data_IF_105585947211
#
_entry.id   IF_105585947211
#
_cell.length_a   1.000
_cell.length_b   1.000
_cell.length_c   1.000
_cell.angle_alpha   90.00
_cell.angle_beta   90.00
_cell.angle_gamma   90.00
#
_symmetry.space_group_name_H-M   'P 1'
#
loop_
_entity.id
_entity.type
_entity.pdbx_description
1 polymer ?
#
# COMPACT_ATOMS: atom_id res chain seq x y z
N UNK A 1 -4.41 14.10 -13.39
CA UNK A 1 -5.13 12.23 -13.42
C UNK A 1 -5.07 11.86 -11.83
N UNK A 2 -4.45 11.80 -11.19
CA UNK A 2 -4.66 11.66 -9.74
C UNK A 2 -5.65 12.23 -8.71
N UNK A 3 -5.33 13.24 -9.13
CA UNK A 3 -6.46 14.93 -8.32
C UNK A 3 -7.49 14.35 -9.30
N UNK A 4 -7.94 14.35 -10.23
CA UNK A 4 -9.30 14.05 -10.56
C UNK A 4 -10.14 13.33 -10.02
N UNK A 5 -9.07 11.81 -10.07
CA UNK A 5 -10.00 10.56 -9.50
C UNK A 5 -10.40 10.98 -8.43
N UNK A 6 -9.60 11.51 -7.49
CA UNK A 6 -9.76 12.04 -6.29
C UNK A 6 -11.36 12.74 -5.89
N UNK A 7 -10.48 13.59 -6.65
CA UNK A 7 -12.33 14.55 -7.00
C UNK A 7 -13.87 14.12 -7.40
N UNK A 8 -13.55 12.73 -7.76
CA UNK A 8 -14.41 12.15 -8.19
C UNK A 8 -14.59 11.40 -7.12
N UNK A 9 -13.70 10.31 -6.53
CA UNK A 9 -14.50 9.73 -5.62
C UNK A 9 -14.94 10.23 -4.31
N UNK A 10 -14.44 11.41 -3.93
CA UNK A 10 -15.05 12.74 -3.00
C UNK A 10 -16.59 12.54 -3.25
N UNK A 11 -17.14 12.45 -4.38
CA UNK A 11 -18.09 13.34 -4.85
C UNK A 11 -19.27 11.81 -4.87
N UNK A 12 -18.90 10.90 -5.30
CA UNK A 12 -19.29 9.58 -5.38
C UNK A 12 -19.35 8.48 -4.59
N UNK A 13 -19.94 8.21 -3.89
CA UNK A 13 -19.88 6.83 -2.84
C UNK A 13 -19.61 5.93 -3.51
N UNK A 14 -19.84 5.72 -4.73
CA UNK A 14 -19.96 4.34 -5.08
C UNK A 14 -18.23 4.11 -5.82
N UNK A 15 -17.64 5.18 -5.83
CA UNK A 15 -16.18 4.92 -6.50
C UNK A 15 -14.98 5.48 -5.20
N UNK A 16 -14.15 4.40 -5.50
CA UNK A 16 -13.01 4.80 -4.38
C UNK A 16 -11.62 5.04 -4.72
N UNK A 17 -10.87 5.71 -4.02
CA UNK A 17 -9.62 5.95 -4.57
C UNK A 17 -8.36 5.84 -3.31
N UNK A 18 -7.60 4.77 -4.17
CA UNK A 18 -6.52 3.90 -3.07
C UNK A 18 -5.13 4.34 -3.50
N UNK A 19 -4.10 4.96 -2.48
CA UNK A 19 -2.79 4.65 -2.88
C UNK A 19 -2.21 3.47 -1.68
N UNK A 20 -1.40 2.86 -1.82
CA UNK A 20 -0.07 1.82 -1.49
C UNK A 20 1.33 2.00 -2.10
N UNK A 21 1.95 1.88 -1.03
CA UNK A 21 3.20 1.77 -0.83
C UNK A 21 3.97 0.92 0.00
N UNK A 22 5.58 0.54 0.08
CA UNK A 22 6.08 -0.07 0.87
C UNK A 22 7.33 0.74 1.60
N UNK A 23 7.19 1.20 2.58
CA UNK A 23 8.42 1.63 3.32
C UNK A 23 9.91 1.13 3.00
N UNK A 24 10.71 1.75 3.74
CA UNK A 24 12.20 1.63 3.81
C UNK A 24 12.00 0.61 5.09
N UNK A 25 12.77 -0.62 4.77
CA UNK A 25 13.24 -1.31 5.87
C UNK A 25 13.60 -1.26 6.80
N UNK A 26 12.61 -1.61 7.95
CA UNK A 26 12.77 -1.22 9.53
C UNK A 26 13.72 -2.71 9.83
N UNK A 27 15.47 -2.02 10.71
CA UNK A 27 15.77 -3.34 11.56
C UNK A 27 15.07 -3.28 12.80
N UNK A 28 14.74 -4.65 13.37
CA UNK A 28 14.30 -4.79 14.61
C UNK A 28 14.78 -6.03 15.21
N UNK A 29 15.52 -5.62 16.41
CA UNK A 29 14.96 -4.25 17.05
C UNK A 29 16.33 -3.45 16.57
N UNK A 30 15.83 -2.28 17.07
CA UNK A 30 16.49 -0.82 16.66
C UNK A 30 17.63 -1.00 17.18
N UNK A 31 18.62 -1.15 16.93
CA UNK A 31 20.00 -0.47 17.85
C UNK A 31 20.50 0.52 17.27
N UNK A 32 21.52 1.16 18.17
CA UNK A 32 21.79 2.88 17.63
C UNK A 32 23.46 2.38 17.57
N UNK A 33 23.98 0.72 17.67
CA UNK A 33 25.49 0.85 17.43
C UNK A 33 25.46 0.26 16.16
N UNK A 34 26.51 1.12 15.71
CA UNK A 34 27.49 1.04 13.83
C UNK A 34 27.53 -0.47 13.67
N UNK A 35 28.08 -1.43 14.94
CA UNK A 35 28.17 -2.72 14.67
C UNK A 35 26.79 -3.58 14.22
N UNK A 36 25.82 -2.88 14.74
CA UNK A 36 24.65 -3.51 14.08
C UNK A 36 24.24 -3.68 12.54
N UNK A 37 24.83 -2.87 11.72
CA UNK A 37 24.78 -2.63 10.30
C UNK A 37 25.64 -3.75 10.01
N UNK A 38 27.18 -4.42 10.28
CA UNK A 38 27.83 -5.45 10.18
C UNK A 38 27.05 -6.95 10.61
N UNK A 39 26.07 -7.16 11.45
CA UNK A 39 25.37 -8.47 11.95
C UNK A 39 24.13 -8.20 11.10
N UNK A 40 23.63 -9.24 11.18
CA UNK A 40 21.97 -10.02 10.61
C UNK A 40 21.22 -9.20 11.42
N UNK A 41 20.50 -8.55 10.64
CA UNK A 41 18.87 -7.67 11.27
C UNK A 41 17.67 -8.32 10.87
N UNK A 42 16.63 -8.70 11.83
CA UNK A 42 15.94 -9.41 11.55
C UNK A 42 14.94 -7.72 10.80
N UNK A 43 14.39 -8.34 9.46
CA UNK A 43 14.02 -7.10 8.47
C UNK A 43 12.34 -7.13 9.32
N UNK A 44 11.42 -5.68 9.81
CA UNK A 44 10.36 -5.04 9.43
C UNK A 44 9.89 -4.54 7.98
N UNK A 45 8.76 -5.02 7.61
CA UNK A 45 8.30 -4.89 5.86
C UNK A 45 7.07 -4.36 6.91
N UNK A 46 6.80 -2.91 6.34
CA UNK A 46 5.51 -2.02 6.33
C UNK A 46 4.82 -1.66 4.99
N UNK A 47 3.60 -2.63 4.70
CA UNK A 47 2.78 -1.76 3.12
C UNK A 47 2.30 -1.03 3.88
N UNK A 48 2.13 0.36 3.22
CA UNK A 48 0.81 1.50 3.54
C UNK A 48 0.25 1.48 2.36
N UNK A 49 -1.38 1.25 3.04
CA UNK A 49 -2.66 1.73 2.21
C UNK A 49 -3.08 2.78 2.27
N UNK A 50 -3.30 3.93 1.68
CA UNK A 50 -4.22 5.28 2.03
C UNK A 50 -5.29 5.65 1.60
N UNK A 51 -6.22 5.43 2.30
CA UNK A 51 -7.50 5.84 1.44
C UNK A 51 -7.14 7.44 1.11
N UNK A 52 -7.59 7.83 0.19
CA UNK A 52 -7.48 9.40 -0.26
C UNK A 52 -8.88 9.72 -0.36
N UNK A 53 -10.08 9.40 -0.05
CA UNK A 53 -11.04 9.92 0.18
C UNK A 53 -11.46 10.31 1.61
N UNK A 54 -11.57 9.29 2.93
CA UNK A 54 -11.37 9.51 4.09
C UNK A 54 -10.30 10.12 4.73
N UNK A 55 -8.74 10.01 3.99
CA UNK A 55 -7.43 10.56 4.22
C UNK A 55 -6.94 9.22 5.64
N UNK A 56 -7.58 8.17 5.55
CA UNK A 56 -7.26 7.04 6.70
C UNK A 56 -5.62 6.37 5.89
N UNK A 57 -4.82 6.09 6.39
CA UNK A 57 -3.75 5.44 6.30
C UNK A 57 -3.57 3.96 7.12
N UNK A 58 -4.13 2.98 6.48
CA UNK A 58 -3.76 1.69 7.08
C UNK A 58 -2.22 0.96 6.65
N UNK A 59 -2.11 0.71 7.90
CA UNK A 59 -0.23 -0.04 7.85
C UNK A 59 -0.69 -2.02 8.05
N UNK A 60 -0.14 -2.42 7.47
CA UNK A 60 0.52 -4.11 7.31
C UNK A 60 1.86 -3.80 7.56
N UNK A 61 2.52 -4.92 9.18
CA UNK A 61 3.44 -4.78 9.41
C UNK A 61 3.41 -6.59 9.32
N UNK A 62 5.03 -6.60 8.88
CA UNK A 62 5.50 -8.31 8.90
C UNK A 62 6.95 -8.09 9.27
N UNK A 63 7.57 -9.21 9.50
CA UNK A 63 9.15 -9.31 9.74
C UNK A 63 9.37 -10.25 8.71
N UNK A 64 10.35 -10.51 8.46
CA UNK A 64 11.18 -11.74 7.30
C UNK A 64 11.14 -12.96 7.72
N UNK A 65 10.63 -13.25 9.18
CA UNK A 65 10.38 -14.43 9.30
C UNK A 65 8.53 -15.08 9.33
N UNK A 66 8.22 -13.92 8.93
CA UNK A 66 6.50 -14.39 8.60
C UNK A 66 6.55 -14.65 6.97
N UNK A 67 7.29 -13.79 6.09
CA UNK A 67 7.47 -13.45 4.75
C UNK A 67 7.69 -12.75 4.21
N UNK A 68 8.58 -12.91 2.77
CA UNK A 68 9.81 -12.28 2.09
C UNK A 68 8.99 -10.88 1.88
N UNK A 69 9.90 -9.88 1.56
CA UNK A 69 9.24 -8.36 1.05
C UNK A 69 8.66 -8.78 -0.47
N UNK A 70 7.97 -9.58 -1.07
CA UNK A 70 7.67 -9.96 -2.13
C UNK A 70 6.30 -9.35 -2.66
N UNK A 71 5.97 -9.55 -3.76
CA UNK A 71 4.88 -9.34 -4.88
C UNK A 71 3.36 -10.21 -4.07
N UNK A 72 3.76 -11.09 -3.69
CA UNK A 72 2.52 -12.39 -3.09
C UNK A 72 1.78 -11.69 -1.59
N UNK A 73 3.02 -10.98 -0.67
CA UNK A 73 2.72 -10.23 0.64
C UNK A 73 2.19 -9.09 0.17
N UNK A 74 2.52 -8.37 -0.33
CA UNK A 74 1.88 -7.06 -1.07
C UNK A 74 0.05 -7.62 -1.67
N UNK A 75 0.43 -8.43 -2.54
CA UNK A 75 -1.07 -8.71 -3.04
C UNK A 75 -1.95 -9.41 -2.18
N UNK A 76 -1.13 -9.87 -0.79
CA UNK A 76 -2.16 -10.77 -0.20
C UNK A 76 -2.88 -9.80 0.92
N UNK A 77 -2.16 -8.77 1.47
CA UNK A 77 -2.49 -7.50 2.46
C UNK A 77 -3.44 -6.80 0.99
N UNK A 78 -3.08 -6.25 -0.26
CA UNK A 78 -4.49 -5.78 -0.67
C UNK A 78 -5.57 -6.16 -1.15
N UNK A 79 -5.57 -7.35 -1.34
CA UNK A 79 -6.62 -8.48 -1.27
C UNK A 79 -7.19 -8.55 -0.38
N UNK A 80 -6.42 -8.51 1.10
CA UNK A 80 -7.31 -8.59 2.38
C UNK A 80 -7.87 -6.85 2.47
N UNK A 81 -7.77 -5.79 1.76
CA UNK A 81 -8.18 -4.28 1.86
C UNK A 81 -8.98 -4.80 1.18
N UNK A 82 -8.88 -4.54 -0.25
CA UNK A 82 -10.14 -5.06 -1.10
C UNK A 82 -11.53 -5.43 -0.61
N UNK A 83 -11.03 -6.55 0.33
CA UNK A 83 -12.68 -7.72 0.56
C UNK A 83 -13.35 -6.99 1.88
N UNK A 84 -12.36 -6.20 2.07
CA UNK A 84 -13.00 -5.30 3.65
C UNK A 84 -13.53 -4.03 2.88
N UNK A 85 -13.68 -3.70 1.97
CA UNK A 85 -14.16 -2.43 1.41
C UNK A 85 -15.39 -2.64 1.60
N UNK A 86 -16.40 -1.54 1.93
CA UNK A 86 -17.87 -1.20 2.22
C UNK A 86 -18.78 -1.58 0.99
N UNK A 87 -19.74 -2.37 0.75
CA UNK A 87 -20.79 -2.90 0.01
C UNK A 87 -21.28 -1.91 -1.11
N UNK A 88 -21.23 -0.02 -0.39
CA UNK A 88 -21.38 0.56 -1.61
C UNK A 88 -20.54 0.83 -2.36
N UNK A 89 -19.66 0.42 -2.36
CA UNK A 89 -18.50 0.81 -3.97
C UNK A 89 -18.34 -0.35 -4.83
N UNK A 90 -18.04 0.24 -5.91
CA UNK A 90 -18.10 -0.73 -6.96
C UNK A 90 -17.37 -0.40 -7.97
N UNK A 91 -16.39 0.77 -7.71
CA UNK A 91 -15.03 0.74 -8.54
C UNK A 91 -14.35 1.30 -7.62
N UNK A 92 -13.03 0.94 -7.83
CA UNK A 92 -11.57 1.11 -6.79
C UNK A 92 -10.69 1.38 -8.13
N UNK A 93 -10.18 2.75 -7.83
CA UNK A 93 -8.99 3.31 -8.18
C UNK A 93 -7.62 3.14 -7.67
N UNK A 94 -6.72 2.26 -7.95
CA UNK A 94 -5.80 1.93 -7.19
C UNK A 94 -4.39 2.58 -7.80
N UNK A 95 -3.68 3.11 -7.09
CA UNK A 95 -2.36 3.87 -7.40
C UNK A 95 -1.29 3.56 -6.47
N UNK A 96 -0.31 2.97 -7.50
CA UNK A 96 0.95 2.48 -6.78
C UNK A 96 2.21 3.02 -7.93
N UNK A 97 3.51 2.54 -7.06
CA UNK A 97 4.61 2.68 -8.08
C UNK A 97 4.86 1.61 -9.30
N UNK A 98 5.76 1.72 -10.08
CA UNK A 98 6.51 0.74 -10.87
C UNK A 98 6.95 -0.28 -10.91
N UNK A 99 7.43 -0.48 -9.30
CA UNK A 99 8.50 -1.13 -8.85
C UNK A 99 7.44 -2.83 -9.69
N UNK A 100 8.35 -3.48 -10.48
CA UNK A 100 8.25 -4.48 -10.97
C UNK A 100 8.12 -6.18 -10.19
N UNK A 101 9.20 -5.73 -9.07
CA UNK A 101 9.26 -6.78 -8.28
C UNK A 101 8.01 -6.88 -7.20
N UNK A 102 7.34 -5.82 -7.20
CA UNK A 102 6.10 -5.52 -5.73
C UNK A 102 4.97 -5.20 -6.95
N UNK A 103 4.48 -4.06 -7.81
CA UNK A 103 3.49 -3.73 -7.87
C UNK A 103 2.82 -4.01 -9.03
N UNK A 104 4.30 -3.83 -9.75
CA UNK A 104 4.27 -4.07 -11.80
C UNK A 104 4.24 -5.25 -12.15
N UNK A 105 3.15 -6.26 -11.62
CA UNK A 105 3.66 -7.57 -11.87
C UNK A 105 2.33 -8.48 -12.32
N UNK A 106 2.18 -9.38 -12.90
CA UNK A 106 1.25 -10.81 -13.23
C UNK A 106 0.72 -11.08 -11.93
N UNK A 107 1.13 -11.01 -10.51
CA UNK A 107 1.02 -11.33 -9.71
C UNK A 107 -0.32 -10.60 -9.10
N UNK A 108 -0.50 -9.22 -8.79
CA UNK A 108 -0.84 -8.17 -8.48
C UNK A 108 -1.83 -7.97 -9.42
N UNK A 109 -1.44 -8.30 -10.77
CA UNK A 109 -3.23 -8.12 -11.69
C UNK A 109 -4.02 -9.32 -11.74
N UNK A 110 -3.17 -10.85 -11.19
CA UNK A 110 -4.08 -11.76 -11.17
C UNK A 110 -5.55 -11.59 -9.39
N UNK A 111 -4.00 -11.14 -8.78
CA UNK A 111 -4.67 -10.66 -7.36
C UNK A 111 -5.80 -9.71 -7.48
N UNK A 112 -6.03 -8.69 -8.54
CA UNK A 112 -7.03 -7.45 -8.83
C UNK A 112 -8.12 -8.46 -9.16
N UNK A 113 -7.99 -9.43 -10.11
CA UNK A 113 -8.95 -10.20 -11.08
C UNK A 113 -9.69 -11.27 -10.02
N UNK A 114 -9.30 -12.05 -8.97
CA UNK A 114 -9.38 -12.68 -7.79
C UNK A 114 -10.51 -11.24 -7.22
N UNK A 115 -9.72 -10.83 -6.77
CA UNK A 115 -10.82 -9.79 -5.59
C UNK A 115 -11.80 -9.43 -6.54
N UNK A 116 -12.00 -9.39 -7.88
CA UNK A 116 -13.35 -8.71 -8.44
C UNK A 116 -14.30 -10.22 -8.41
N UNK A 117 -13.51 -10.95 -8.40
CA UNK A 117 -14.62 -12.64 -8.62
C UNK A 117 -15.12 -12.66 -6.61
N UNK A 118 -14.73 -12.59 -6.19
CA UNK A 118 -15.27 -12.34 -4.32
C UNK A 118 -15.60 -11.96 -3.69
N UNK A 119 -15.69 -10.13 -4.50
CA UNK A 119 -16.91 -9.49 -4.17
C UNK A 119 -17.49 -9.11 -4.90
N UNK A 120 -19.03 -9.66 -3.99
CA UNK A 120 -20.14 -9.40 -5.66
C UNK A 120 -20.16 -7.59 -5.83
N UNK A 121 -20.21 -7.06 -5.22
CA UNK A 121 -20.22 -5.21 -5.09
C UNK A 121 -19.27 -4.61 -6.15
N UNK A 122 -17.96 -4.91 -5.96
CA UNK A 122 -16.94 -4.85 -6.72
C UNK A 122 -17.16 -4.90 -8.32
N UNK A 123 -17.34 -4.08 -9.21
CA UNK A 123 -17.23 -4.21 -10.58
C UNK A 123 -16.20 -3.89 -11.40
N UNK A 124 -15.34 -2.85 -11.08
CA UNK A 124 -14.08 -2.41 -11.91
C UNK A 124 -13.29 -2.31 -10.97
N UNK A 125 -11.87 -2.17 -11.06
CA UNK A 125 -10.63 -1.97 -10.91
C UNK A 125 -9.93 -1.14 -11.49
N UNK A 126 -9.10 -0.43 -11.53
CA UNK A 126 -8.48 0.45 -12.00
C UNK A 126 -6.91 0.53 -11.64
N UNK A 127 -6.06 -0.10 -11.63
CA UNK A 127 -4.68 -0.06 -11.43
C UNK A 127 -3.89 0.87 -12.28
N UNK A 128 -3.48 2.16 -12.03
CA UNK A 128 -2.37 2.92 -12.65
C UNK A 128 -1.48 2.78 -11.81
N UNK A 129 -0.42 3.05 -12.66
CA UNK A 129 0.96 3.37 -12.46
C UNK A 129 1.55 4.44 -12.22
N UNK A 130 2.51 5.01 -11.58
CA UNK A 130 2.70 6.54 -11.33
C UNK A 130 3.74 6.45 -11.68
N UNK A 131 4.17 7.81 -12.59
CA UNK A 131 5.13 8.06 -13.83
C UNK A 131 6.18 8.48 -13.14
N UNK A 132 7.20 8.55 -13.01
CA UNK A 132 8.71 8.76 -12.55
C UNK A 132 8.94 10.53 -12.46
N UNK A 133 9.28 11.02 -11.63
CA UNK A 133 9.78 12.41 -11.34
C UNK A 133 8.49 13.43 -10.59
N UNK A 134 7.18 13.19 -10.59
CA UNK A 134 6.51 14.34 -10.42
C UNK A 134 4.99 13.92 -9.63
N UNK A 135 5.07 12.90 -8.68
CA UNK A 135 3.44 12.51 -8.03
C UNK A 135 4.03 12.37 -6.74
N UNK A 136 3.91 13.25 -5.57
CA UNK A 136 3.46 12.67 -4.31
C UNK A 136 2.43 11.92 -3.53
N UNK A 137 3.14 10.57 -3.06
CA UNK A 137 2.16 9.79 -2.46
C UNK A 137 1.88 10.39 -1.66
N UNK A 138 0.29 10.01 -0.55
CA UNK A 138 -0.32 10.48 0.19
C UNK A 138 0.83 9.37 1.35
N UNK A 139 0.98 8.13 1.29
CA UNK A 139 1.84 6.67 1.91
C UNK A 139 3.29 8.19 2.68
N UNK A 140 3.72 8.93 1.30
CA UNK A 140 4.57 9.66 1.69
C UNK A 140 4.59 10.06 3.49
N UNK A 141 3.14 11.00 3.19
CA UNK A 141 3.12 11.66 4.19
C UNK A 141 3.12 10.84 5.60
N UNK A 142 2.34 9.67 5.56
CA UNK A 142 1.43 8.55 6.69
C UNK A 142 3.12 8.17 7.21
N UNK A 143 4.27 7.65 6.17
CA UNK A 143 5.49 7.21 6.47
C UNK A 143 6.20 8.29 7.46
N UNK A 144 6.47 9.52 7.11
CA UNK A 144 7.20 10.93 7.37
C UNK A 144 6.51 10.90 8.73
N UNK A 145 4.76 10.96 8.84
CA UNK A 145 4.58 11.41 10.67
C UNK A 145 5.38 10.26 11.21
N UNK A 146 5.09 8.44 11.27
CA UNK A 146 5.92 8.03 11.53
C UNK A 146 7.17 8.32 12.00
N UNK A 147 7.95 8.39 11.11
CA UNK A 147 9.60 8.58 10.91
C UNK A 147 9.89 9.52 12.55
N UNK A 148 8.99 10.42 12.41
CA UNK A 148 9.45 11.76 13.29
C UNK A 148 8.55 11.50 14.68
N UNK A 149 7.78 10.62 15.01
CA UNK A 149 7.47 9.50 16.20
C UNK A 149 8.69 8.82 16.30
N UNK A 150 9.15 8.53 15.97
CA UNK A 150 10.26 7.23 16.27
C UNK A 150 11.62 7.77 16.19
N UNK A 151 12.07 9.42 16.19
CA UNK A 151 13.04 10.15 16.49
C UNK A 151 12.76 10.20 18.07
N UNK A 152 11.68 10.83 18.06
CA UNK A 152 11.17 11.14 19.78
C UNK A 152 11.70 11.08 20.96
N UNK A 153 11.46 9.17 20.96
CA UNK A 153 11.53 8.33 21.77
C UNK A 153 12.93 8.10 21.89
#
# INVERSE_FOLDING_TARGET
MKSQDKALSKNNEKLHTITYEMQQCWPTPEISSSLAFYKCQLWTYNLTIHDCDNGQGHCFLWNESLGNRGENYVGSYVYKYLLNLPSNIQHVTIYSDTCGGQNKNSYVAVMCLVALQNNKNLRTIDHKFLILDHIYMECDTDHSVREQKNKIQ
#
